data_IF_894220976020
#
_entry.id   IF_894220976020
#
_cell.length_a   1.000
_cell.length_b   1.000
_cell.length_c   1.000
_cell.angle_alpha   90.00
_cell.angle_beta   90.00
_cell.angle_gamma   90.00
#
_symmetry.space_group_name_H-M   'P 1'
#
loop_
_entity.id
_entity.type
_entity.pdbx_description
1 polymer ?
#
# COMPACT_ATOMS: atom_id res chain seq x y z
N UNK A 1 -26.90 -35.96 92.03
CA UNK A 1 -28.17 -35.78 92.03
C UNK A 1 -28.21 -34.70 90.53
N UNK A 2 -28.22 -35.60 89.26
CA UNK A 2 -29.36 -35.66 88.27
C UNK A 2 -29.42 -34.17 88.06
N UNK A 3 -29.47 -33.92 86.60
CA UNK A 3 -29.96 -34.48 85.34
C UNK A 3 -29.91 -33.16 84.35
N UNK A 4 -30.06 -33.15 82.71
CA UNK A 4 -30.58 -32.78 81.97
C UNK A 4 -30.05 -32.15 81.38
N UNK A 5 -29.37 -33.02 79.99
CA UNK A 5 -29.28 -32.27 78.85
C UNK A 5 -30.27 -32.60 77.87
N UNK A 6 -30.71 -30.85 77.07
CA UNK A 6 -31.94 -31.68 76.45
C UNK A 6 -30.83 -31.12 74.70
N UNK A 7 -31.04 -32.22 73.61
CA UNK A 7 -30.23 -32.00 72.45
C UNK A 7 -30.89 -30.54 71.55
N UNK A 8 -30.04 -30.20 70.43
CA UNK A 8 -30.39 -28.96 69.50
C UNK A 8 -31.65 -29.71 68.63
N UNK A 9 -32.69 -28.70 68.26
CA UNK A 9 -33.54 -29.28 67.57
C UNK A 9 -32.97 -29.31 65.99
N UNK A 10 -32.98 -30.75 65.33
CA UNK A 10 -32.99 -30.75 63.97
C UNK A 10 -34.27 -29.55 63.02
N UNK A 11 -33.40 -28.81 62.40
CA UNK A 11 -34.48 -28.08 61.36
C UNK A 11 -34.68 -29.15 60.23
N UNK A 12 -35.53 -29.97 59.91
CA UNK A 12 -35.85 -30.69 58.80
C UNK A 12 -35.78 -30.08 57.55
N UNK A 13 -34.26 -29.79 56.73
CA UNK A 13 -34.06 -29.64 55.12
C UNK A 13 -35.65 -30.53 54.50
N UNK A 14 -36.25 -29.27 53.83
CA UNK A 14 -37.37 -29.83 52.95
C UNK A 14 -36.83 -30.16 51.95
N UNK A 15 -37.10 -31.38 51.66
CA UNK A 15 -37.14 -31.93 50.21
C UNK A 15 -37.68 -31.00 48.98
N UNK A 16 -36.26 -30.67 48.65
CA UNK A 16 -36.67 -30.35 47.20
C UNK A 16 -37.08 -31.37 46.01
N UNK A 17 -38.63 -30.79 45.58
CA UNK A 17 -39.22 -32.09 44.77
C UNK A 17 -38.38 -32.28 43.84
N UNK A 18 -38.04 -33.17 42.87
CA UNK A 18 -36.90 -33.89 41.71
C UNK A 18 -37.46 -32.79 40.67
N UNK A 19 -38.89 -31.96 40.69
CA UNK A 19 -39.58 -30.94 39.83
C UNK A 19 -38.51 -29.75 39.51
N UNK A 20 -37.71 -29.34 40.69
CA UNK A 20 -37.21 -27.80 40.39
C UNK A 20 -35.73 -27.78 40.51
N UNK A 21 -35.42 -29.48 39.93
CA UNK A 21 -33.96 -29.37 39.87
C UNK A 21 -33.87 -29.15 38.28
N UNK A 22 -35.04 -30.03 37.49
CA UNK A 22 -34.88 -29.87 35.78
C UNK A 22 -35.12 -28.66 35.66
N UNK A 23 -35.16 -27.79 35.98
CA UNK A 23 -35.62 -25.71 35.84
C UNK A 23 -34.18 -25.56 35.56
N UNK A 24 -33.32 -25.67 37.03
CA UNK A 24 -31.90 -24.87 37.09
C UNK A 24 -30.66 -25.44 36.05
N UNK A 25 -31.15 -26.94 35.73
CA UNK A 25 -30.38 -27.50 34.76
C UNK A 25 -30.27 -27.06 33.33
N UNK A 26 -31.44 -26.63 33.25
CA UNK A 26 -31.90 -25.81 31.66
C UNK A 26 -31.44 -24.75 31.57
N UNK A 27 -31.63 -23.47 32.48
CA UNK A 27 -31.31 -22.14 31.88
C UNK A 27 -29.74 -22.12 32.76
N UNK A 28 -28.80 -23.22 33.41
CA UNK A 28 -27.10 -22.80 33.14
C UNK A 28 -26.77 -23.71 31.60
N UNK A 29 -27.35 -24.75 30.96
CA UNK A 29 -27.32 -24.78 29.48
C UNK A 29 -27.54 -24.10 28.01
N UNK A 30 -28.41 -23.02 28.63
CA UNK A 30 -28.71 -22.05 27.83
C UNK A 30 -27.89 -20.44 27.65
N UNK A 31 -26.64 -20.66 28.48
CA UNK A 31 -25.73 -19.74 29.08
C UNK A 31 -24.43 -20.30 28.03
N UNK A 32 -24.42 -21.29 27.82
CA UNK A 32 -22.74 -21.49 27.11
C UNK A 32 -23.13 -21.81 25.58
N UNK A 33 -24.20 -22.14 25.39
CA UNK A 33 -24.04 -22.15 23.76
C UNK A 33 -24.81 -20.27 23.06
N UNK A 34 -23.98 -19.11 23.47
CA UNK A 34 -24.09 -18.38 22.55
C UNK A 34 -22.02 -18.94 21.36
N UNK A 35 -22.97 -18.73 20.36
CA UNK A 35 -21.37 -18.64 19.42
C UNK A 35 -20.80 -17.59 20.06
N UNK A 36 -19.55 -17.57 19.98
CA UNK A 36 -18.63 -16.29 19.90
C UNK A 36 -18.94 -15.76 18.62
N UNK A 37 -19.47 -14.46 18.93
CA UNK A 37 -19.33 -14.07 17.75
C UNK A 37 -17.53 -13.59 17.15
N UNK A 38 -17.29 -14.12 15.87
CA UNK A 38 -15.75 -13.60 15.14
C UNK A 38 -15.56 -12.58 15.75
N UNK A 39 -14.40 -12.23 16.75
CA UNK A 39 -14.61 -11.28 16.78
C UNK A 39 -13.69 -10.19 15.40
N UNK A 40 -14.32 -8.88 14.89
CA UNK A 40 -13.82 -8.38 13.94
C UNK A 40 -12.09 -8.34 13.89
N UNK A 41 -11.87 -8.98 13.36
CA UNK A 41 -10.16 -8.63 12.87
C UNK A 41 -9.96 -7.00 12.51
N UNK A 42 -9.95 -6.46 13.00
CA UNK A 42 -9.04 -4.77 13.02
C UNK A 42 -7.74 -5.12 12.71
N UNK A 43 -7.44 -4.62 11.62
CA UNK A 43 -5.72 -4.76 11.55
C UNK A 43 -5.17 -4.10 13.11
N UNK A 44 -3.77 -4.56 12.75
CA UNK A 44 -2.83 -3.74 14.45
C UNK A 44 -2.57 -2.20 14.05
N UNK A 45 -2.07 -1.38 14.35
CA UNK A 45 -1.67 0.14 14.16
C UNK A 45 -0.62 -0.41 13.79
N UNK A 46 0.02 0.56 12.86
CA UNK A 46 1.18 0.64 12.39
C UNK A 46 2.52 0.43 13.28
N UNK A 47 3.58 -0.43 13.60
CA UNK A 47 4.75 -0.62 14.45
C UNK A 47 5.99 -0.44 13.76
N UNK A 48 6.74 0.76 14.12
CA UNK A 48 8.13 0.43 13.67
C UNK A 48 8.69 -0.48 13.41
N UNK A 49 9.25 -1.24 12.85
CA UNK A 49 10.42 -2.50 12.47
C UNK A 49 11.63 -2.04 12.68
N UNK A 50 12.55 -1.32 11.87
CA UNK A 50 13.84 -0.91 12.09
C UNK A 50 13.88 0.62 10.97
N UNK A 51 14.85 1.30 10.63
CA UNK A 51 15.17 2.01 10.09
C UNK A 51 16.44 2.17 8.94
N UNK A 52 16.16 2.03 7.67
CA UNK A 52 17.00 1.97 6.71
C UNK A 52 17.98 3.90 6.71
N UNK A 53 18.96 3.82 7.22
CA UNK A 53 19.76 4.71 7.01
C UNK A 53 20.91 4.71 5.96
N UNK A 54 21.17 3.57 5.14
CA UNK A 54 21.44 4.01 3.69
C UNK A 54 21.06 5.07 2.89
N UNK A 55 22.02 6.00 2.91
CA UNK A 55 21.70 7.23 2.25
C UNK A 55 21.09 7.10 0.75
N UNK A 56 21.65 6.00 0.20
CA UNK A 56 21.09 5.65 -1.33
C UNK A 56 19.38 5.25 -1.40
N UNK A 57 18.79 5.29 -0.05
CA UNK A 57 17.50 4.71 -0.55
C UNK A 57 17.06 6.29 0.44
N UNK A 58 17.52 7.09 0.85
CA UNK A 58 16.86 8.31 1.60
C UNK A 58 15.36 8.52 0.59
N UNK A 59 15.29 8.51 -0.36
CA UNK A 59 14.35 8.64 -1.74
C UNK A 59 13.78 7.27 -1.70
N UNK A 60 13.06 6.71 -0.75
CA UNK A 60 13.05 5.06 -0.71
C UNK A 60 10.96 5.15 -1.19
N UNK A 61 11.07 4.59 -2.44
CA UNK A 61 9.45 5.01 -3.36
C UNK A 61 9.18 3.34 -3.05
N UNK A 62 9.52 2.29 -3.89
CA UNK A 62 8.93 1.03 -4.02
C UNK A 62 9.77 0.21 -2.88
N UNK A 63 9.13 -0.79 -2.68
CA UNK A 63 9.26 -2.40 -1.23
C UNK A 63 8.50 -3.11 -2.27
N UNK A 64 9.60 -4.45 -1.74
CA UNK A 64 8.81 -5.82 -1.90
C UNK A 64 9.59 -6.74 -1.05
N UNK A 65 8.70 -8.04 -0.80
CA UNK A 65 9.18 -9.04 0.38
C UNK A 65 9.25 -10.25 0.35
N UNK A 66 10.61 -11.09 0.37
CA UNK A 66 9.99 -12.12 0.61
C UNK A 66 9.79 -13.15 1.81
N UNK A 67 9.73 -12.55 2.62
CA UNK A 67 9.64 -12.99 3.74
C UNK A 67 11.37 -13.17 4.45
N UNK A 68 12.18 -12.87 4.30
CA UNK A 68 13.54 -12.82 4.37
C UNK A 68 14.21 -11.87 4.22
N UNK A 69 14.00 -11.38 3.02
CA UNK A 69 14.97 -9.99 3.08
C UNK A 69 13.55 -8.77 2.23
N UNK A 70 14.01 -7.84 2.03
CA UNK A 70 13.28 -6.77 1.44
C UNK A 70 13.74 -6.17 0.27
N UNK A 71 13.61 -5.66 -0.49
CA UNK A 71 13.77 -5.44 -1.88
C UNK A 71 13.65 -3.40 -2.34
N UNK A 72 14.16 -2.90 -1.64
CA UNK A 72 13.84 -1.85 -1.53
C UNK A 72 14.70 -0.67 -3.13
N UNK A 73 13.43 0.22 -3.84
CA UNK A 73 14.04 0.83 -5.17
C UNK A 73 13.95 2.69 -4.65
N UNK A 74 14.88 3.29 -4.92
CA UNK A 74 14.37 4.62 -5.09
C UNK A 74 14.14 5.01 -5.69
N UNK A 75 13.15 5.99 -5.55
CA UNK A 75 12.45 7.61 -6.64
C UNK A 75 13.91 7.24 -7.65
N UNK A 76 13.45 6.90 -8.72
CA UNK A 76 14.36 7.08 -9.99
C UNK A 76 15.72 6.58 -9.61
N UNK A 77 16.47 7.50 -10.90
CA UNK A 77 18.34 6.97 -10.56
C UNK A 77 18.63 6.73 -11.38
N UNK A 78 19.81 6.84 -12.05
CA UNK A 78 20.68 6.85 -13.10
C UNK A 78 21.13 5.34 -13.86
N UNK A 79 20.52 4.05 -13.09
CA UNK A 79 20.94 3.05 -13.06
C UNK A 79 19.54 2.34 -12.71
N UNK A 80 18.89 1.29 -13.05
CA UNK A 80 18.20 0.20 -12.60
C UNK A 80 19.18 -0.56 -11.17
N UNK A 81 18.65 -0.20 -10.15
CA UNK A 81 19.59 -0.47 -8.30
C UNK A 81 18.42 -1.04 -7.99
N UNK A 82 18.24 -2.85 -7.58
CA UNK A 82 17.30 -3.03 -6.23
C UNK A 82 18.26 -3.02 -4.81
N UNK A 83 17.83 -2.73 -3.62
CA UNK A 83 18.80 -2.79 -2.84
C UNK A 83 17.67 -4.07 -1.88
N UNK A 84 18.57 -4.98 -1.87
CA UNK A 84 18.32 -5.74 -0.93
C UNK A 84 18.74 -5.74 0.63
N UNK A 85 17.87 -5.51 1.44
CA UNK A 85 17.68 -5.18 3.32
C UNK A 85 17.35 -5.75 3.94
N UNK A 86 17.96 -6.40 4.54
CA UNK A 86 17.85 -7.62 6.26
C UNK A 86 16.84 -6.93 6.82
N UNK A 87 16.31 -7.88 7.68
CA UNK A 87 15.26 -7.19 9.10
C UNK A 87 16.03 -6.25 9.42
N UNK A 88 17.26 -6.40 9.71
CA UNK A 88 17.76 -4.92 10.83
C UNK A 88 17.98 -4.10 9.70
N UNK A 89 17.20 -3.76 8.57
CA UNK A 89 17.68 -2.58 7.84
C UNK A 89 18.68 -2.40 7.24
N UNK A 90 19.57 -3.21 7.55
CA UNK A 90 20.99 -2.66 6.73
C UNK A 90 21.12 -3.20 5.30
N UNK A 91 21.51 -2.71 4.08
CA UNK A 91 21.74 -3.40 2.77
C UNK A 91 22.78 -4.44 2.95
N UNK A 92 22.24 -5.15 2.27
CA UNK A 92 22.76 -6.80 2.50
C UNK A 92 23.51 -6.66 1.00
N UNK A 93 23.04 -6.29 0.00
CA UNK A 93 23.55 -6.28 -1.28
C UNK A 93 22.84 -5.65 -2.28
N UNK A 94 22.93 -5.17 -3.40
CA UNK A 94 22.60 -4.36 -4.51
C UNK A 94 22.40 -5.53 -5.79
N UNK A 95 21.58 -5.63 -6.31
CA UNK A 95 20.81 -6.27 -7.46
C UNK A 95 21.38 -4.87 -8.81
N UNK A 96 21.63 -5.05 -9.39
CA UNK A 96 21.91 -3.89 -10.27
C UNK A 96 21.68 -4.80 -12.03
N UNK A 97 21.30 -3.87 -12.52
CA UNK A 97 21.41 -4.06 -14.24
C UNK A 97 21.94 -2.66 -14.62
N UNK A 98 22.17 -2.82 -16.11
CA UNK A 98 23.61 -2.20 -16.88
C UNK A 98 21.83 -1.01 -17.36
N UNK A 99 20.75 -1.05 -17.32
CA UNK A 99 19.73 -0.50 -17.71
C UNK A 99 20.32 0.81 -17.02
N UNK A 100 19.59 2.03 -17.68
CA UNK A 100 19.75 3.44 -17.21
C UNK A 100 17.99 4.35 -16.83
N UNK A 101 17.26 3.61 -16.22
CA UNK A 101 15.90 4.11 -16.13
C UNK A 101 15.46 5.46 -16.28
N UNK A 102 14.29 6.03 -16.59
CA UNK A 102 13.95 7.33 -15.95
C UNK A 102 13.89 8.07 -14.83
N UNK A 103 12.43 7.64 -14.25
CA UNK A 103 11.76 7.41 -13.16
C UNK A 103 11.18 6.64 -12.84
N UNK A 104 11.86 5.57 -11.67
CA UNK A 104 11.37 4.43 -10.91
C UNK A 104 10.48 4.80 -9.95
N UNK A 105 9.36 4.15 -9.70
CA UNK A 105 8.36 5.13 -8.48
C UNK A 105 8.09 3.79 -7.76
N UNK A 106 7.94 2.41 -8.40
CA UNK A 106 7.57 0.99 -7.41
C UNK A 106 8.01 -0.34 -7.82
N UNK A 107 7.88 -1.18 -6.81
CA UNK A 107 8.42 -2.68 -7.30
C UNK A 107 7.66 -3.68 -6.83
N UNK A 108 7.52 -4.43 -7.26
CA UNK A 108 6.69 -5.80 -7.03
C UNK A 108 7.50 -6.68 -7.71
N UNK A 109 7.18 -7.95 -6.64
CA UNK A 109 8.13 -9.17 -6.67
C UNK A 109 6.78 -10.56 -7.32
N UNK A 110 7.63 -11.29 -8.26
CA UNK A 110 6.63 -12.10 -8.55
C UNK A 110 6.93 -13.33 -8.05
N UNK A 111 5.99 -14.19 -7.85
CA UNK A 111 6.43 -15.87 -7.35
C UNK A 111 7.39 -16.62 -7.76
N UNK A 112 8.30 -16.37 -8.55
CA UNK A 112 9.62 -16.82 -9.18
C UNK A 112 10.73 -15.99 -8.98
N UNK A 113 10.53 -14.94 -7.97
CA UNK A 113 11.49 -14.17 -7.59
C UNK A 113 11.99 -12.80 -8.48
N UNK A 114 11.46 -12.54 -9.61
CA UNK A 114 11.55 -12.17 -10.48
C UNK A 114 11.14 -10.71 -10.14
N UNK A 115 11.75 -9.27 -10.01
CA UNK A 115 11.45 -8.06 -9.69
C UNK A 115 11.10 -7.27 -10.86
N UNK A 116 9.98 -7.22 -10.35
CA UNK A 116 9.90 -5.58 -11.77
C UNK A 116 9.31 -4.28 -11.27
N UNK A 117 10.19 -3.48 -11.72
CA UNK A 117 10.55 -2.50 -11.43
C UNK A 117 9.51 -1.52 -12.32
N UNK A 118 8.61 -0.86 -11.96
CA UNK A 118 7.73 0.16 -12.40
C UNK A 118 8.57 2.24 -13.08
N UNK A 119 9.29 1.81 -13.97
CA UNK A 119 10.22 3.17 -14.45
C UNK A 119 8.49 3.69 -15.36
N UNK A 120 7.98 4.36 -14.08
CA UNK A 120 6.70 5.16 -14.72
C UNK A 120 5.88 6.70 -14.48
N UNK A 121 7.18 7.33 -13.56
CA UNK A 121 7.07 8.26 -13.33
C UNK A 121 6.78 8.95 -14.08
N UNK A 122 5.94 10.18 -14.29
CA UNK A 122 5.78 11.18 -15.33
C UNK A 122 5.06 12.85 -15.04
N UNK A 123 5.75 12.83 -14.32
CA UNK A 123 5.08 14.33 -13.65
C UNK A 123 5.11 15.58 -14.34
N UNK A 124 5.66 15.36 -15.16
CA UNK A 124 4.81 16.65 -16.86
C UNK A 124 4.46 16.14 -17.72
N UNK A 125 3.42 14.61 -17.92
CA UNK A 125 2.74 14.10 -18.93
C UNK A 125 3.74 14.23 -20.44
N UNK A 126 4.59 13.96 -20.44
CA UNK A 126 5.54 14.04 -21.75
C UNK A 126 6.26 13.19 -21.97
N UNK A 127 6.04 11.81 -21.60
CA UNK A 127 6.68 10.56 -21.96
C UNK A 127 6.00 9.94 -22.51
N UNK A 128 5.93 9.58 -24.21
CA UNK A 128 5.21 8.87 -24.74
C UNK A 128 5.02 7.19 -24.67
N UNK A 129 6.19 6.80 -23.89
CA UNK A 129 6.25 5.45 -23.39
C UNK A 129 6.82 5.84 -22.03
N UNK A 130 6.40 4.34 -21.26
CA UNK A 130 6.61 4.22 -19.61
C UNK A 130 7.43 2.78 -20.24
N UNK A 131 7.98 2.46 -18.78
CA UNK A 131 8.68 1.07 -18.62
C UNK A 131 8.58 0.29 -17.76
N UNK A 132 8.91 -1.04 -17.54
CA UNK A 132 8.73 -2.14 -16.42
C UNK A 132 9.83 -2.83 -17.02
N UNK A 133 10.47 -2.46 -16.00
CA UNK A 133 12.02 -3.45 -16.07
C UNK A 133 11.81 -4.64 -15.00
N UNK A 134 11.58 -6.33 -15.39
CA UNK A 134 12.06 -7.61 -15.20
C UNK A 134 13.13 -7.94 -14.81
N UNK A 135 13.42 -7.27 -13.50
CA UNK A 135 14.92 -7.94 -12.98
C UNK A 135 15.01 -9.23 -12.29
N UNK A 136 15.70 -10.24 -12.96
CA UNK A 136 15.73 -11.47 -12.33
C UNK A 136 17.04 -11.20 -10.81
N UNK A 137 17.01 -11.85 -9.60
CA UNK A 137 17.63 -12.02 -8.68
C UNK A 137 19.22 -11.91 -8.57
N UNK A 138 19.79 -12.46 -10.19
CA UNK A 138 21.09 -12.11 -10.21
C UNK A 138 21.88 -11.09 -11.11
N UNK A 139 20.45 -10.21 -11.47
CA UNK A 139 20.81 -9.00 -12.47
C UNK A 139 20.54 -8.82 -13.86
N UNK A 140 19.88 -9.92 -14.50
CA UNK A 140 20.06 -10.04 -15.65
C UNK A 140 18.50 -9.11 -15.63
N UNK A 141 17.96 -8.46 -16.80
CA UNK A 141 17.16 -7.79 -16.70
C UNK A 141 16.09 -7.30 -18.48
N UNK A 142 14.84 -7.74 -18.39
CA UNK A 142 14.16 -7.68 -19.86
C UNK A 142 13.16 -6.10 -19.76
N UNK A 143 13.80 -5.32 -20.43
CA UNK A 143 12.70 -4.28 -20.40
C UNK A 143 11.61 -4.16 -21.73
N UNK A 144 10.65 -3.88 -20.75
CA UNK A 144 8.87 -3.97 -21.59
C UNK A 144 8.57 -2.22 -21.61
N UNK A 145 8.57 -1.57 -22.92
CA UNK A 145 8.12 -0.66 -22.95
C UNK A 145 6.33 -0.67 -23.26
N UNK A 146 5.36 0.78 -22.94
CA UNK A 146 4.22 0.80 -22.66
C UNK A 146 3.88 2.10 -22.90
N UNK A 147 2.43 1.73 -23.35
CA UNK A 147 1.98 3.16 -24.13
C UNK A 147 0.90 3.20 -23.58
N UNK A 148 0.12 4.35 -23.02
CA UNK A 148 -1.58 4.50 -22.57
C UNK A 148 -2.33 5.26 -23.86
N UNK A 149 -3.55 4.19 -23.70
CA UNK A 149 -4.78 4.85 -24.68
C UNK A 149 -4.71 5.76 -24.76
N UNK A 150 -4.81 7.18 -23.84
CA UNK A 150 -5.38 8.55 -23.66
C UNK A 150 -4.07 9.50 -23.46
N UNK A 151 -3.58 9.27 -23.82
CA UNK A 151 -1.61 9.82 -23.86
C UNK A 151 -0.74 9.68 -22.54
N UNK A 152 0.14 10.32 -22.28
CA UNK A 152 0.88 10.43 -21.27
C UNK A 152 0.46 10.16 -19.50
N UNK A 153 0.96 9.26 -18.61
CA UNK A 153 0.58 9.22 -17.57
C UNK A 153 1.37 8.78 -16.59
N UNK A 154 1.39 9.67 -15.54
CA UNK A 154 1.95 9.87 -14.18
C UNK A 154 1.71 8.48 -13.18
N UNK A 155 2.28 7.67 -13.45
CA UNK A 155 1.91 6.33 -12.44
C UNK A 155 2.96 5.78 -11.61
N UNK A 156 2.30 5.43 -9.90
CA UNK A 156 3.09 5.16 -8.96
C UNK A 156 2.56 4.14 -8.27
N UNK A 157 1.84 3.58 -8.81
CA UNK A 157 1.76 2.25 -8.57
C UNK A 157 1.73 1.17 -9.08
N UNK A 158 2.11 -0.02 -8.60
CA UNK A 158 2.54 -1.41 -9.39
C UNK A 158 1.70 -2.65 -8.65
N UNK A 159 0.28 -2.79 -9.59
CA UNK A 159 0.17 -4.70 -8.79
C UNK A 159 0.32 -5.69 -9.61
N UNK A 160 1.01 -6.63 -9.34
CA UNK A 160 1.01 -7.68 -10.06
C UNK A 160 0.28 -8.79 -9.80
N UNK A 161 -0.72 -9.51 -10.92
CA UNK A 161 -1.73 -10.10 -10.10
C UNK A 161 -0.74 -11.87 -9.74
N UNK A 162 -1.04 -12.95 -9.50
CA UNK A 162 -1.25 -13.97 -9.05
C UNK A 162 -0.20 -14.86 -10.87
N UNK A 163 -1.03 -14.15 -11.73
CA UNK A 163 -0.16 -14.34 -13.07
C UNK A 163 0.48 -13.77 -13.78
N UNK A 164 1.01 -12.87 -13.16
CA UNK A 164 1.97 -11.87 -13.65
C UNK A 164 1.65 -10.78 -14.64
N UNK A 165 0.47 -10.10 -14.51
CA UNK A 165 -0.21 -9.52 -15.13
C UNK A 165 0.24 -8.44 -14.32
N UNK A 166 0.76 -7.20 -15.29
CA UNK A 166 1.09 -5.83 -14.51
C UNK A 166 -0.36 -5.13 -14.52
N UNK A 167 -0.60 -4.08 -13.38
CA UNK A 167 -1.80 -3.41 -13.59
C UNK A 167 -0.82 -2.06 -12.73
N UNK A 168 -0.85 -0.61 -13.42
CA UNK A 168 -0.32 0.66 -13.25
C UNK A 168 -1.51 1.51 -12.69
N UNK A 169 -1.42 2.25 -11.57
CA UNK A 169 -1.98 3.22 -11.02
C UNK A 169 -2.04 4.47 -11.01
N UNK A 170 -2.41 5.00 -11.84
CA UNK A 170 -2.09 6.78 -11.93
C UNK A 170 -2.25 7.44 -10.68
N UNK A 171 -1.22 8.32 -10.55
CA UNK A 171 -1.04 9.60 -9.06
C UNK A 171 -1.99 10.99 -10.20
N UNK A 172 -3.41 10.84 -9.35
CA UNK A 172 -4.00 11.93 -10.31
C UNK A 172 -4.81 13.02 -9.09
N UNK A 173 -4.49 14.21 -8.63
CA UNK A 173 -4.97 14.86 -7.66
C UNK A 173 -6.41 15.70 -8.03
N UNK A 174 -6.73 15.48 -8.59
CA UNK A 174 -8.25 15.75 -9.12
C UNK A 174 -8.90 14.30 -9.75
N UNK A 175 -10.11 14.13 -9.63
CA UNK A 175 -10.55 12.82 -9.92
C UNK A 175 -10.04 11.60 -9.28
N UNK A 176 -10.84 10.19 -9.73
CA UNK A 176 -9.99 8.41 -9.52
C UNK A 176 -8.75 8.17 -10.52
N UNK A 177 -8.37 8.09 -9.30
CA UNK A 177 -6.48 7.47 -10.32
C UNK A 177 -6.99 6.13 -10.97
N UNK A 178 -6.70 6.22 -12.81
CA UNK A 178 -6.82 5.60 -13.54
C UNK A 178 -6.04 4.14 -13.61
N UNK A 179 -6.43 2.96 -14.02
CA UNK A 179 -6.23 1.95 -13.48
C UNK A 179 -5.95 1.14 -14.85
N UNK A 180 -4.77 0.97 -15.49
CA UNK A 180 -4.00 0.36 -16.79
C UNK A 180 -3.58 -0.78 -16.98
N UNK A 181 -3.65 -2.00 -18.01
CA UNK A 181 -3.03 -3.01 -17.88
C UNK A 181 -2.73 -3.09 -18.98
N UNK A 182 -2.04 -4.09 -19.79
CA UNK A 182 -1.21 -4.63 -21.01
C UNK A 182 -2.92 -5.01 -21.57
N UNK A 183 -3.27 -4.76 -23.12
CA UNK A 183 -3.92 -5.23 -23.83
C UNK A 183 -4.30 -6.91 -23.98
N UNK A 184 -2.86 -7.13 -24.18
CA UNK A 184 -2.39 -8.65 -23.86
C UNK A 184 -1.09 -8.80 -23.98
N UNK A 185 0.00 -9.75 -24.35
CA UNK A 185 0.98 -10.19 -24.14
C UNK A 185 2.19 -8.64 -24.17
N UNK A 186 2.72 -9.55 -23.34
CA UNK A 186 4.14 -8.00 -23.35
C UNK A 186 5.23 -8.29 -24.06
N UNK A 187 5.61 -7.44 -25.35
CA UNK A 187 6.70 -7.37 -26.19
C UNK A 187 7.76 -6.48 -25.55
N UNK A 188 8.90 -7.42 -25.45
CA UNK A 188 9.82 -6.69 -25.34
C UNK A 188 10.85 -6.21 -26.45
N UNK A 189 11.47 -5.25 -26.71
CA UNK A 189 11.33 -3.82 -25.79
C UNK A 189 9.98 -3.07 -25.82
N UNK A 190 8.94 -3.44 -26.71
CA UNK A 190 7.83 -2.87 -26.90
C UNK A 190 7.87 -1.80 -27.89
N UNK A 191 6.56 -0.68 -28.15
CA UNK A 191 5.78 -0.35 -26.80
C UNK A 191 4.39 -1.77 -26.70
N UNK A 192 4.30 -2.05 -25.71
CA UNK A 192 2.51 -2.93 -25.62
C UNK A 192 1.55 -2.03 -24.98
N UNK A 193 0.79 -2.09 -25.90
CA UNK A 193 -0.51 -1.25 -25.51
C UNK A 193 -1.14 -1.40 -24.77
N UNK A 194 -1.65 -0.48 -23.75
CA UNK A 194 -2.31 -0.42 -22.55
C UNK A 194 -3.80 -0.26 -22.64
N UNK A 195 -4.53 -0.74 -21.89
CA UNK A 195 -6.06 -0.28 -21.79
C UNK A 195 -6.42 -0.11 -20.11
N UNK A 196 -7.36 0.96 -20.43
CA UNK A 196 -7.56 1.61 -19.16
C UNK A 196 -9.07 0.18 -18.64
N UNK A 197 -8.61 0.11 -17.40
CA UNK A 197 -9.56 -0.89 -17.02
C UNK A 197 -10.78 -0.47 -16.03
N UNK A 198 -9.98 0.30 -15.14
CA UNK A 198 -10.93 1.03 -14.32
C UNK A 198 -10.29 2.70 -14.01
N UNK A 199 -11.35 3.26 -13.18
CA UNK A 199 -10.98 4.15 -11.87
C UNK A 199 -10.92 3.83 -10.52
N UNK A 200 -10.27 3.89 -10.10
CA UNK A 200 -10.34 3.97 -8.35
C UNK A 200 -10.40 5.36 -7.84
N UNK A 201 -11.33 5.47 -6.27
CA UNK A 201 -11.12 6.87 -5.76
C UNK A 201 -11.01 6.34 -4.53
N UNK A 202 -10.40 7.15 -3.73
CA UNK A 202 -10.33 7.18 -2.09
C UNK A 202 -10.84 8.40 -1.67
N UNK A 203 -11.76 8.76 -0.84
CA UNK A 203 -12.25 10.23 -0.10
C UNK A 203 -11.06 10.48 0.63
N UNK A 204 -11.21 12.15 1.03
CA UNK A 204 -10.00 12.49 0.98
C UNK A 204 -9.89 12.17 3.07
N UNK A 205 -8.76 12.15 3.46
CA UNK A 205 -8.73 12.14 4.89
C UNK A 205 -7.97 13.42 5.62
N UNK A 206 -8.48 13.21 6.87
CA UNK A 206 -7.47 14.16 7.85
C UNK A 206 -6.30 13.52 8.50
N UNK A 207 -5.70 12.41 8.27
CA UNK A 207 -4.80 11.77 8.26
C UNK A 207 -3.32 12.67 7.90
N UNK A 208 -2.58 13.53 9.25
CA UNK A 208 -1.69 14.06 8.93
C UNK A 208 -0.06 12.78 8.16
N UNK A 209 0.40 13.90 7.15
CA UNK A 209 1.44 13.24 6.60
C UNK A 209 1.63 13.77 5.10
N UNK A 210 2.98 13.38 4.60
CA UNK A 210 2.98 13.32 2.91
C UNK A 210 3.27 15.23 2.73
N UNK A 211 3.59 15.55 1.54
CA UNK A 211 4.65 16.96 1.24
C UNK A 211 3.47 17.82 0.84
N UNK A 212 2.18 17.03 1.00
CA UNK A 212 1.18 18.84 0.57
C UNK A 212 0.13 18.79 1.50
N UNK A 213 -0.01 20.06 2.14
CA UNK A 213 -0.89 19.99 2.88
C UNK A 213 -2.50 19.87 2.78
N UNK A 214 -2.85 19.10 3.71
CA UNK A 214 -4.36 19.01 3.57
C UNK A 214 -4.80 17.88 3.05
N UNK A 215 -6.22 17.87 2.48
CA UNK A 215 -7.28 16.74 1.93
C UNK A 215 -5.95 16.32 0.45
N UNK A 216 -5.52 16.95 -0.04
CA UNK A 216 -4.88 16.38 -1.51
C UNK A 216 -3.75 15.75 -1.21
N UNK A 217 -3.27 15.32 -0.17
CA UNK A 217 -2.02 14.21 0.01
C UNK A 217 -2.77 12.89 0.67
N UNK A 218 -3.85 12.96 0.89
CA UNK A 218 -4.10 11.46 0.74
C UNK A 218 -5.23 11.08 0.40
N UNK A 219 -5.51 11.81 -0.85
CA UNK A 219 -5.99 11.10 -2.49
C UNK A 219 -5.21 10.66 -3.42
N UNK A 220 -3.61 11.23 -3.36
CA UNK A 220 -2.46 10.74 -4.47
C UNK A 220 -2.50 9.22 -4.08
N UNK A 221 -2.47 8.50 -5.19
CA UNK A 221 -2.02 7.41 -4.90
C UNK A 221 -0.23 7.32 -5.27
N UNK A 222 0.35 6.74 -4.33
CA UNK A 222 1.67 6.37 -4.34
C UNK A 222 2.64 4.98 -4.22
N UNK A 223 2.08 4.49 -4.42
CA UNK A 223 2.19 2.98 -4.12
C UNK A 223 1.03 1.69 -4.00
N UNK A 224 1.85 0.80 -4.42
CA UNK A 224 0.56 -0.79 -4.84
C UNK A 224 1.37 -2.02 -4.31
N UNK A 225 0.27 -2.86 -3.87
CA UNK A 225 0.89 -3.86 -3.47
C UNK A 225 -0.42 -5.12 -3.67
N UNK A 226 0.05 -6.10 -3.97
CA UNK A 226 -0.90 -7.72 -3.93
C UNK A 226 -0.13 -8.26 -3.22
N UNK A 227 -0.90 -8.89 -2.36
CA UNK A 227 -0.81 -9.75 -1.39
C UNK A 227 -0.11 -11.47 -1.79
N UNK A 228 0.76 -11.98 -0.89
CA UNK A 228 1.04 -13.48 -1.57
C UNK A 228 0.31 -14.24 -2.23
N UNK A 229 -0.83 -14.13 -1.12
CA UNK A 229 -1.81 -15.13 -1.78
C UNK A 229 -2.66 -14.88 -2.82
N UNK A 230 -2.53 -13.48 -3.20
CA UNK A 230 -3.22 -12.65 -4.44
C UNK A 230 -4.77 -12.18 -3.77
N UNK A 231 -5.21 -12.36 -2.44
CA UNK A 231 -6.69 -12.51 -1.69
C UNK A 231 -6.93 -10.92 -1.30
N UNK A 232 -5.86 -10.27 -1.26
CA UNK A 232 -6.03 -8.19 -0.99
C UNK A 232 -4.96 -7.82 -1.58
N UNK A 233 -5.90 -6.56 -2.69
CA UNK A 233 -4.76 -5.56 -3.23
C UNK A 233 -4.67 -4.39 -2.19
N UNK A 234 -3.66 -3.60 -2.35
CA UNK A 234 -3.18 -2.69 -1.19
C UNK A 234 -2.89 -1.42 -2.56
N UNK A 235 -3.76 -0.46 -2.08
CA UNK A 235 -3.08 1.22 -2.35
C UNK A 235 -2.84 1.93 -1.54
N UNK A 236 -1.33 2.77 -1.65
CA UNK A 236 -1.19 3.62 -0.97
C UNK A 236 -1.62 4.71 -1.29
N UNK A 237 -1.88 6.19 -0.56
CA UNK A 237 -1.40 7.39 -0.23
C UNK A 237 -0.49 7.34 0.17
N UNK A 238 -0.11 9.02 0.19
CA UNK A 238 1.09 9.45 1.07
C UNK A 238 0.61 9.58 2.55
N UNK A 239 -0.75 9.49 3.08
CA UNK A 239 -0.99 9.00 4.96
C UNK A 239 -2.03 8.02 4.88
N UNK A 240 -3.02 7.17 3.79
CA UNK A 240 -2.85 6.26 4.35
C UNK A 240 -2.72 4.91 3.47
N UNK A 241 -3.05 3.70 3.74
CA UNK A 241 -3.24 2.89 2.91
C UNK A 241 -4.26 1.78 2.99
N UNK A 242 -5.14 1.31 1.84
CA UNK A 242 -6.46 1.29 1.68
C UNK A 242 -6.66 -0.39 1.09
N UNK A 243 -7.19 -1.16 1.71
CA UNK A 243 -6.81 -2.87 1.65
C UNK A 243 -8.14 -3.47 0.73
N UNK A 244 -8.01 -4.08 -0.46
CA UNK A 244 -9.43 -4.68 -0.86
C UNK A 244 -9.53 -6.05 -1.17
N UNK A 245 -10.57 -6.19 -0.67
CA UNK A 245 -10.47 -7.73 -0.66
C UNK A 245 -10.79 -8.45 -2.02
N UNK A 246 -9.92 -9.23 -2.38
CA UNK A 246 -9.52 -10.05 -3.85
C UNK A 246 -9.71 -11.58 -3.72
N UNK A 247 -10.72 -12.04 -3.12
CA UNK A 247 -10.98 -13.54 -2.59
C UNK A 247 -10.96 -14.08 -4.07
N UNK A 248 -10.83 -13.84 -5.31
CA UNK A 248 -10.87 -14.87 -6.51
C UNK A 248 -9.43 -14.26 -7.29
N UNK A 249 -8.82 -12.81 -6.53
CA UNK A 249 -7.53 -13.08 -7.17
C UNK A 249 -7.38 -11.91 -8.32
N UNK A 250 -8.84 -11.20 -8.84
CA UNK A 250 -9.55 -9.93 -9.19
C UNK A 250 -8.89 -9.20 -9.17
N UNK A 251 -7.85 -8.51 -9.78
CA UNK A 251 -7.44 -6.72 -9.44
C UNK A 251 -8.50 -5.66 -9.44
N UNK A 252 -9.02 -6.30 -10.69
CA UNK A 252 -9.97 -4.65 -11.12
C UNK A 252 -11.24 -4.72 -10.32
N UNK A 253 -12.04 -5.90 -10.05
CA UNK A 253 -13.18 -6.29 -9.04
C UNK A 253 -12.58 -6.08 -7.62
N UNK A 254 -11.58 -6.41 -7.27
CA UNK A 254 -10.99 -5.79 -6.10
C UNK A 254 -11.21 -3.89 -5.94
N UNK A 255 -10.58 -3.64 -6.79
CA UNK A 255 -10.92 -2.28 -6.80
C UNK A 255 -11.36 -1.43 -6.49
N UNK A 256 -12.73 -2.25 -7.18
CA UNK A 256 -14.33 -1.61 -7.24
C UNK A 256 -14.91 -1.42 -5.32
N UNK A 257 -14.35 -2.55 -4.59
CA UNK A 257 -15.07 -2.71 -3.24
C UNK A 257 -14.42 -1.70 -2.20
N UNK A 258 -15.37 -1.87 -1.58
CA UNK A 258 -14.65 -1.12 -0.19
C UNK A 258 -13.60 -1.59 0.34
N UNK A 259 -12.39 -0.98 0.83
CA UNK A 259 -11.38 -1.25 1.53
C UNK A 259 -11.34 -1.01 2.62
N UNK A 260 -10.54 -1.86 3.49
CA UNK A 260 -10.40 -1.25 5.02
C UNK A 260 -8.95 -0.35 4.62
N UNK A 261 -9.56 0.41 5.32
CA UNK A 261 -8.65 1.52 5.61
C UNK A 261 -7.80 1.97 6.73
N UNK A 262 -6.59 1.72 6.64
CA UNK A 262 -5.23 2.22 7.49
C UNK A 262 -4.61 3.10 7.43
N UNK A 263 -4.96 3.97 8.67
CA UNK A 263 -4.22 5.27 8.69
C UNK A 263 -2.95 5.35 9.39
N UNK A 264 -2.02 5.10 8.28
CA UNK A 264 -0.18 5.55 8.12
C UNK A 264 0.31 6.67 9.30
N UNK A 265 1.31 6.18 9.84
CA UNK A 265 1.75 7.51 10.38
C UNK A 265 2.55 8.80 9.65
N UNK A 266 2.56 9.75 10.65
CA UNK A 266 2.86 11.27 9.82
C UNK A 266 4.48 11.31 9.32
N UNK A 267 4.25 10.21 8.36
CA UNK A 267 5.66 10.58 7.37
C UNK A 267 5.70 11.90 6.64
N UNK A 268 6.83 12.56 6.36
CA UNK A 268 7.16 13.86 5.26
C UNK A 268 6.85 13.12 3.86
N UNK A 269 6.84 11.97 3.34
CA UNK A 269 6.56 11.98 2.24
C UNK A 269 6.34 10.05 2.23
N UNK A 270 4.93 9.62 2.28
CA UNK A 270 5.01 8.21 2.34
C UNK A 270 4.33 7.83 0.99
N UNK A 271 5.21 6.65 0.49
CA UNK A 271 5.49 5.95 -1.18
C UNK A 271 5.09 4.54 -1.21
N UNK A 272 6.19 3.68 -0.61
CA UNK A 272 6.49 2.65 -0.41
C UNK A 272 5.23 1.74 0.34
N UNK A 273 5.17 0.31 -0.64
CA UNK A 273 3.82 -0.72 0.45
C UNK A 273 3.73 -1.69 0.01
N UNK A 274 4.06 -2.89 0.98
CA UNK A 274 4.14 -4.50 0.43
C UNK A 274 3.18 -5.45 1.02
N UNK A 275 3.14 -7.09 0.90
CA UNK A 275 2.59 -7.23 1.92
C UNK A 275 4.30 -8.77 1.99
N UNK A 276 4.14 -8.62 3.62
CA UNK A 276 5.03 -10.00 4.28
C UNK A 276 4.22 -11.46 3.72
N UNK A 277 4.63 -12.52 3.17
CA UNK A 277 4.20 -13.72 2.94
C UNK A 277 3.23 -14.16 4.31
N UNK A 278 3.34 -13.92 5.73
CA UNK A 278 2.71 -13.85 6.53
C UNK A 278 1.07 -12.84 6.27
N UNK A 279 1.02 -11.91 5.66
CA UNK A 279 0.12 -10.87 5.56
C UNK A 279 0.25 -9.66 6.09
N UNK A 280 1.25 -9.43 6.93
CA UNK A 280 1.70 -8.16 7.22
C UNK A 280 1.48 -7.44 5.97
N UNK A 281 1.17 -6.25 6.23
CA UNK A 281 1.63 -5.14 5.38
C UNK A 281 2.72 -3.98 5.88
N UNK A 282 4.10 -3.98 4.72
CA UNK A 282 4.93 -3.09 4.80
C UNK A 282 4.01 -1.87 4.67
N UNK A 283 4.86 -0.77 5.06
CA UNK A 283 4.99 0.58 4.69
C UNK A 283 6.44 1.23 4.72
N UNK A 284 6.65 2.38 4.15
CA UNK A 284 7.54 3.09 4.07
C UNK A 284 7.35 4.24 3.52
N UNK A 285 8.63 5.52 3.62
CA UNK A 285 8.44 6.51 2.65
C UNK A 285 10.01 7.10 2.77
N UNK A 286 9.95 8.29 1.56
CA UNK A 286 10.91 9.34 1.62
C UNK A 286 11.33 10.10 3.02
N UNK A 287 12.80 10.34 3.26
CA UNK A 287 12.92 11.16 3.94
C UNK A 287 13.01 11.37 5.66
N UNK A 288 12.27 9.75 6.17
CA UNK A 288 12.41 9.40 7.43
C UNK A 288 11.80 10.48 8.31
N UNK A 289 12.03 10.16 9.56
CA UNK A 289 11.79 11.02 10.55
C UNK A 289 12.22 12.44 10.07
N UNK A 290 12.19 13.32 9.34
CA UNK A 290 12.71 15.02 9.04
C UNK A 290 14.31 14.29 8.70
N UNK A 291 15.20 13.25 8.02
CA UNK A 291 16.06 13.15 7.97
C UNK A 291 17.05 12.36 8.42
N UNK A 292 16.44 11.16 9.45
CA UNK A 292 16.95 10.23 9.79
C UNK A 292 17.06 8.47 9.15
N UNK A 293 16.68 8.73 7.71
CA UNK A 293 16.70 7.15 7.15
C UNK A 293 15.11 7.03 6.88
N UNK A 294 14.30 6.09 5.70
CA UNK A 294 13.40 5.52 5.90
C UNK A 294 12.70 4.26 6.78
N UNK A 295 11.78 5.10 7.32
CA UNK A 295 11.37 4.26 8.45
C UNK A 295 10.47 2.83 7.81
N UNK A 296 10.91 1.90 8.88
CA UNK A 296 9.88 0.49 7.79
C UNK A 296 9.15 0.06 8.73
N UNK A 297 7.81 -0.03 8.29
CA UNK A 297 6.49 -0.15 9.41
C UNK A 297 5.85 -1.33 9.19
N UNK A 298 5.48 -2.32 10.06
CA UNK A 298 4.64 -3.69 10.01
C UNK A 298 3.20 -2.93 10.63
N UNK A 299 2.02 -3.44 9.48
CA UNK A 299 0.68 -3.67 10.23
C UNK A 299 0.30 -5.15 10.30
N UNK A 300 0.26 -6.30 11.35
CA UNK A 300 0.09 -7.27 11.68
C UNK A 300 -1.67 -7.28 11.17
N UNK A 301 -1.87 -8.63 10.76
CA UNK A 301 -3.15 -8.73 10.89
C UNK A 301 -3.84 -8.24 9.14
N UNK A 302 -3.10 -7.63 8.56
CA UNK A 302 -3.54 -6.94 7.54
C UNK A 302 -4.30 -7.65 6.56
N UNK A 303 -3.93 -8.30 6.13
CA UNK A 303 -5.25 -9.55 5.35
C UNK A 303 -6.05 -10.22 5.93
N UNK A 304 -6.19 -10.55 7.34
CA UNK A 304 -7.17 -10.92 8.03
C UNK A 304 -8.36 -10.08 8.11
N UNK A 305 -7.84 -9.07 8.38
CA UNK A 305 -9.25 -7.78 8.25
C UNK A 305 -9.86 -7.46 7.00
N UNK A 306 -9.27 -7.69 6.07
CA UNK A 306 -10.26 -7.39 4.94
C UNK A 306 -11.24 -8.73 4.70
N UNK A 307 -10.55 -9.96 5.59
CA UNK A 307 -11.66 -11.08 5.04
C UNK A 307 -12.59 -11.09 5.69
N UNK A 308 -12.57 -10.43 7.36
CA UNK A 308 -13.38 -10.20 8.05
C UNK A 308 -14.53 -9.16 7.50
N UNK A 309 -14.52 -8.16 6.76
CA UNK A 309 -15.54 -7.12 6.44
C UNK A 309 -15.73 -7.96 5.05
N UNK A 310 -15.57 -8.48 4.21
CA UNK A 310 -15.79 -9.50 3.37
C UNK A 310 -17.43 -10.05 3.19
N UNK A 311 -17.83 -9.94 4.35
CA UNK A 311 -19.44 -10.92 4.29
C UNK A 311 -20.46 -9.82 3.92
N UNK A 312 -20.83 -8.94 2.74
CA UNK A 312 -22.04 -8.50 2.37
C UNK A 312 -21.29 -6.90 2.06
N UNK A 313 -20.83 -6.48 1.33
CA UNK A 313 -20.52 -5.81 0.39
C UNK A 313 -20.92 -5.65 -0.86
N UNK A 314 -21.84 -4.86 -1.40
CA UNK A 314 -22.63 -4.83 -2.86
C UNK A 314 -21.48 -4.34 -3.63
N UNK A 315 -20.91 -5.12 -4.58
CA UNK A 315 -20.18 -5.06 -5.80
C UNK A 315 -20.28 -4.18 -6.69
N UNK A 316 -19.63 -2.98 -7.11
CA UNK A 316 -20.02 -1.23 -7.44
C UNK A 316 -19.04 -1.82 -8.65
N UNK A 317 -19.59 -1.88 -10.22
CA UNK A 317 -18.73 -2.15 -11.41
C UNK A 317 -17.73 -0.23 -10.95
N UNK A 318 -16.31 -1.10 -11.05
CA UNK A 318 -15.36 0.27 -11.71
C UNK A 318 -15.90 1.01 -12.69
N UNK A 319 -16.34 2.49 -12.93
CA UNK A 319 -16.62 3.18 -13.75
C UNK A 319 -15.73 3.02 -14.95
N UNK A 320 -15.99 2.27 -16.17
CA UNK A 320 -15.26 2.61 -17.62
C UNK A 320 -15.94 4.01 -18.00
N UNK A 321 -14.40 4.70 -18.35
CA UNK A 321 -15.00 5.79 -19.41
C UNK A 321 -15.20 5.52 -20.75
N UNK A 322 -16.35 6.12 -21.54
CA UNK A 322 -16.48 6.27 -22.73
C UNK A 322 -15.50 6.64 -23.42
N UNK A 323 -14.88 6.09 -24.58
CA UNK A 323 -13.88 6.74 -25.49
C UNK A 323 -14.27 8.16 -25.86
N UNK A 324 -13.57 9.46 -25.50
CA UNK A 324 -14.38 10.46 -25.86
C UNK A 324 -13.80 11.26 -27.97
N UNK A 325 -14.43 10.85 -28.27
CA UNK A 325 -14.72 11.42 -29.81
C UNK A 325 -14.93 12.92 -29.54
N UNK A 326 -14.33 13.92 -30.08
CA UNK A 326 -14.90 15.45 -30.25
C UNK A 326 -14.48 16.22 -29.57
N UNK A 327 -13.33 17.13 -29.83
CA UNK A 327 -13.34 19.05 -30.14
C UNK A 327 -14.19 19.36 -29.46
N UNK A 328 -13.27 19.78 -28.54
CA UNK A 328 -13.76 21.35 -27.57
C UNK A 328 -12.81 22.71 -27.52
N UNK A 329 -12.85 23.13 -28.58
CA UNK A 329 -12.33 24.40 -28.78
C UNK A 329 -11.41 25.40 -27.44
N UNK A 330 -10.28 25.94 -27.75
CA UNK A 330 -9.38 26.36 -26.44
C UNK A 330 -10.23 27.76 -26.29
N UNK A 331 -10.57 27.98 -24.86
CA UNK A 331 -10.56 28.90 -24.05
C UNK A 331 -9.42 29.81 -24.50
N UNK A 332 -9.37 31.20 -24.93
CA UNK A 332 -8.34 32.39 -24.93
C UNK A 332 -7.96 32.84 -23.70
N UNK A 333 -6.31 33.12 -24.10
CA UNK A 333 -5.77 33.59 -22.89
C UNK A 333 -6.49 35.19 -22.25
N UNK A 334 -6.86 34.79 -20.83
CA UNK A 334 -6.88 36.08 -20.14
C UNK A 334 -6.87 35.91 -18.74
N UNK A 335 -6.70 36.13 -17.50
CA UNK A 335 -6.68 35.65 -16.21
C UNK A 335 -5.38 35.14 -15.81
N UNK A 336 -4.51 34.68 -15.92
CA UNK A 336 -3.33 34.37 -15.69
C UNK A 336 -2.61 35.14 -14.28
N UNK A 337 -3.13 35.36 -12.97
CA UNK A 337 -2.69 36.02 -11.81
C UNK A 337 -3.26 34.80 -10.74
N UNK A 338 -2.96 33.69 -11.06
CA UNK A 338 -2.36 33.18 -9.68
C UNK A 338 -2.14 31.63 -9.78
N UNK A 339 -1.66 31.37 -10.94
CA UNK A 339 -0.80 30.26 -11.21
C UNK A 339 0.40 30.09 -11.31
N UNK A 340 1.17 30.70 -9.95
CA UNK A 340 2.61 30.91 -9.94
C UNK A 340 3.45 29.92 -8.94
N UNK A 341 2.79 29.51 -7.96
CA UNK A 341 3.44 29.07 -7.13
C UNK A 341 4.06 27.10 -7.60
N UNK A 342 3.04 26.50 -8.32
CA UNK A 342 3.49 25.49 -9.05
C UNK A 342 4.90 25.15 -9.66
N UNK A 343 5.27 26.04 -10.12
CA UNK A 343 6.26 25.71 -11.24
C UNK A 343 7.88 25.82 -10.36
N UNK A 344 7.89 26.00 -8.90
CA UNK A 344 9.22 25.66 -8.35
C UNK A 344 9.25 24.71 -7.51
N UNK A 345 8.47 23.87 -7.46
CA UNK A 345 8.65 22.12 -6.82
C UNK A 345 8.88 21.19 -7.73
N UNK A 346 9.07 21.23 -8.49
CA UNK A 346 9.72 20.07 -9.81
C UNK A 346 10.83 20.18 -9.75
N UNK A 347 11.50 19.27 -9.18
CA UNK A 347 12.84 18.80 -8.63
C UNK A 347 14.12 19.71 -8.16
N UNK A 348 13.71 20.95 -8.82
CA UNK A 348 14.89 22.26 -8.25
C UNK A 348 14.50 23.01 -7.02
N UNK A 349 13.79 22.39 -5.93
CA UNK A 349 13.73 22.67 -4.98
C UNK A 349 14.52 21.73 -4.15
N UNK A 350 14.31 20.37 -4.29
CA UNK A 350 15.37 19.43 -3.69
C UNK A 350 16.41 19.45 -3.65
N UNK A 351 16.97 19.88 -4.57
CA UNK A 351 18.49 19.83 -4.84
C UNK A 351 19.22 20.92 -4.20
N UNK A 352 18.53 21.90 -3.85
CA UNK A 352 18.44 23.18 -2.84
C UNK A 352 18.87 22.78 -1.37
N UNK A 353 17.85 22.44 -0.98
CA UNK A 353 17.53 21.55 0.34
C UNK A 353 18.75 20.66 0.57
N UNK A 354 19.02 19.71 -0.50
CA UNK A 354 19.89 18.48 -0.13
C UNK A 354 21.61 19.40 -0.13
N UNK A 355 21.80 20.28 -0.62
CA UNK A 355 23.08 20.82 -0.91
C UNK A 355 23.10 21.78 0.01
N UNK A 356 22.19 22.44 0.80
CA UNK A 356 22.68 23.06 2.07
C UNK A 356 22.28 22.35 3.18
N UNK A 357 22.46 21.61 3.20
CA UNK A 357 22.55 20.21 4.49
C UNK A 357 23.69 19.75 4.71
N UNK A 358 24.23 19.64 3.02
CA UNK A 358 25.30 19.06 3.01
C UNK A 358 26.54 20.34 3.43
N UNK A 359 26.49 21.21 2.91
CA UNK A 359 27.45 22.69 2.95
C UNK A 359 27.57 22.63 4.88
N UNK A 360 26.26 22.68 5.31
CA UNK A 360 26.36 22.98 7.13
C UNK A 360 26.88 22.09 7.72
N UNK A 361 26.49 21.04 7.41
CA UNK A 361 27.71 19.81 7.76
C UNK A 361 28.97 19.43 7.55
N UNK A 362 29.92 20.35 6.58
CA UNK A 362 30.96 20.35 6.43
C UNK A 362 31.64 21.62 6.82
N UNK A 363 30.78 22.91 7.60
CA UNK A 363 31.64 23.61 8.47
C UNK A 363 31.16 23.55 9.89
N UNK A 364 30.48 22.07 9.85
CA UNK A 364 30.41 21.65 11.61
C UNK A 364 31.28 20.52 12.05
N UNK A 365 32.46 20.38 11.08
CA UNK A 365 33.58 19.61 10.99
C UNK A 365 34.82 20.11 11.22
N UNK A 366 34.96 21.25 10.94
CA UNK A 366 36.72 22.30 10.49
C UNK A 366 36.06 23.11 11.94
#
# INVERSE_FOLDING_TARGET
MTAGSSPPSRARLGGVTGRQRVFLLLVAFLVLAFPALPASATPEAPAELCRVTDPRLAELSGVASDGDRWYAVPDGGEQVRVYVVGRDCAVQRVITSPVDPFDVEDVARAPDGTLWLADTGDNRKQRDTVALHAVSPNGGSVLYRLSYPDGPRDAEALLLDRRGVPYLVTKEPLGGSGVYRPKGPLVAPGPSELERVGTVRVGPTDTTGGPLSGTVGSVLVTGGAVSHDGSVVALRTYTDAYLFAAPDGDVVAALGREPVRVPLPNEPQGEAIAFEPDGTLLSAGEFGDFGAGSVLRGVAGAVQATQAGSGGGRQQPLPTAPASTDSVASPSADNAEDFGLWKALGVGGIVVTAAAVLALGRRLRR
#
